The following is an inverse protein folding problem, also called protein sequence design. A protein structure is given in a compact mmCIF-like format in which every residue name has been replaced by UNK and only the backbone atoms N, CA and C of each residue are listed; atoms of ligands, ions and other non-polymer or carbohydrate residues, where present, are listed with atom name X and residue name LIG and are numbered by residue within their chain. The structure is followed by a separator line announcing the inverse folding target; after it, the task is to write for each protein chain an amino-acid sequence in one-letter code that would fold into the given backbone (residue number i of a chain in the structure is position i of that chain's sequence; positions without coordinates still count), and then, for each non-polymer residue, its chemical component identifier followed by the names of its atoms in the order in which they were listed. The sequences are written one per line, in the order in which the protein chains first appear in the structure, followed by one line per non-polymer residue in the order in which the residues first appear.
data_IF_776363519624
#
_entry.id   IF_776363519624
#
_cell.length_a   1.000
_cell.length_b   1.000
_cell.length_c   1.000
_cell.angle_alpha   90.00
_cell.angle_beta   90.00
_cell.angle_gamma   90.00
#
_symmetry.space_group_name_H-M   'P 1'
#
loop_
_entity.id
_entity.type
_entity.pdbx_description
1 polymer ?
#
# COMPACT_ATOMS: atom_id res chain seq x y z
N UNK A 1 -2.81 9.24 30.56
CA UNK A 1 -2.84 9.65 28.54
C UNK A 1 -3.65 8.66 28.28
N UNK A 2 -4.42 9.57 27.03
CA UNK A 2 -5.31 8.99 25.86
C UNK A 2 -4.90 8.43 24.99
N UNK A 3 -5.43 7.06 24.89
CA UNK A 3 -4.92 5.94 23.74
C UNK A 3 -4.89 6.99 22.71
N UNK A 4 -3.92 7.50 21.67
CA UNK A 4 -3.93 7.42 20.76
C UNK A 4 -4.52 7.04 19.46
N UNK A 5 -5.58 7.55 18.80
CA UNK A 5 -6.45 6.92 17.49
C UNK A 5 -5.29 6.04 15.99
N UNK A 6 -5.97 4.82 15.66
CA UNK A 6 -5.18 4.18 14.63
C UNK A 6 -4.59 5.10 13.25
N UNK A 7 -5.09 6.18 13.38
CA UNK A 7 -4.48 7.06 12.23
C UNK A 7 -3.42 7.71 13.01
N UNK A 8 -3.34 8.00 13.56
CA UNK A 8 -1.85 8.56 14.74
C UNK A 8 -1.18 7.61 14.55
N UNK A 9 -1.06 6.54 15.05
CA UNK A 9 0.06 5.14 14.77
C UNK A 9 0.32 5.24 13.25
N UNK A 10 -0.54 5.12 12.68
CA UNK A 10 -0.52 4.95 10.72
C UNK A 10 0.01 5.91 10.26
N UNK A 11 0.22 7.13 10.43
CA UNK A 11 0.96 8.05 10.11
C UNK A 11 2.50 8.20 10.57
N UNK A 12 2.68 7.77 11.95
CA UNK A 12 3.65 7.50 12.41
C UNK A 12 4.63 6.54 11.49
N UNK A 13 3.75 5.11 11.43
CA UNK A 13 4.20 3.89 10.72
C UNK A 13 4.62 4.05 9.44
N UNK A 14 3.90 5.25 8.80
CA UNK A 14 3.70 5.55 7.59
C UNK A 14 5.46 6.03 7.01
N UNK A 15 5.24 7.16 8.19
CA UNK A 15 6.58 8.07 8.00
C UNK A 15 7.89 7.21 7.82
N UNK A 16 8.16 6.43 9.10
CA UNK A 16 9.21 5.27 9.79
C UNK A 16 8.92 4.62 8.12
N UNK A 17 8.27 3.65 7.22
CA UNK A 17 8.76 2.64 6.40
C UNK A 17 9.00 4.24 5.46
N UNK A 18 8.05 5.75 5.13
CA UNK A 18 8.82 6.15 3.68
C UNK A 18 10.36 6.20 3.53
N UNK A 19 10.59 6.74 4.82
CA UNK A 19 12.24 7.05 5.31
C UNK A 19 13.12 5.72 4.76
N UNK A 20 13.00 4.52 4.80
CA UNK A 20 13.67 3.16 4.64
C UNK A 20 12.78 2.58 3.66
N UNK A 21 11.88 2.63 2.49
CA UNK A 21 11.22 2.12 2.02
C UNK A 21 10.93 2.95 0.67
N UNK A 22 9.87 3.30 0.85
CA UNK A 22 9.15 3.72 -0.10
C UNK A 22 9.71 4.94 -0.64
N UNK A 23 10.32 6.26 -0.02
CA UNK A 23 10.67 7.06 -0.83
C UNK A 23 11.99 6.57 -1.52
N UNK A 24 12.92 5.73 -0.91
CA UNK A 24 14.43 5.24 -1.76
C UNK A 24 13.84 4.58 -3.11
N UNK A 25 12.60 3.99 -3.35
CA UNK A 25 12.36 3.39 -4.25
C UNK A 25 11.20 4.10 -5.29
N UNK A 26 10.93 5.05 -4.82
CA UNK A 26 10.40 6.25 -5.57
C UNK A 26 11.29 7.15 -6.33
N UNK A 27 12.51 7.07 -5.25
CA UNK A 27 13.17 8.01 -5.78
C UNK A 27 14.30 7.41 -7.01
N UNK A 28 14.87 5.83 -6.74
CA UNK A 28 15.48 5.42 -7.33
C UNK A 28 14.70 5.01 -8.92
N UNK A 29 13.41 4.88 -8.83
CA UNK A 29 12.36 4.82 -10.27
C UNK A 29 12.23 6.04 -11.05
N UNK A 30 12.33 7.32 -10.45
CA UNK A 30 12.48 8.73 -10.92
C UNK A 30 13.61 8.98 -11.56
N UNK A 31 14.75 8.52 -10.73
CA UNK A 31 16.40 8.70 -11.36
C UNK A 31 16.32 7.30 -12.48
N UNK A 32 15.80 6.13 -12.68
CA UNK A 32 15.50 5.59 -13.85
C UNK A 32 14.74 5.21 -14.67
N UNK A 33 13.89 6.55 -14.81
CA UNK A 33 12.80 6.79 -15.69
C UNK A 33 11.55 5.30 -15.92
N UNK A 34 12.09 4.16 -15.91
CA UNK A 34 11.65 2.78 -15.72
C UNK A 34 11.86 1.90 -14.75
N UNK A 35 10.34 1.08 -14.54
CA UNK A 35 10.54 -0.41 -13.51
C UNK A 35 11.79 -0.88 -14.16
N UNK A 36 12.52 -1.26 -14.00
CA UNK A 36 13.93 -2.30 -13.62
C UNK A 36 13.50 -3.45 -13.01
N UNK A 37 14.04 -5.11 -13.79
CA UNK A 37 13.84 -6.56 -13.14
C UNK A 37 14.47 -6.22 -11.48
N UNK A 38 15.39 -5.32 -10.97
CA UNK A 38 16.33 -5.73 -9.77
C UNK A 38 15.40 -4.69 -9.24
N UNK A 39 14.55 -3.59 -9.50
CA UNK A 39 14.32 -2.50 -8.88
C UNK A 39 12.78 -3.44 -8.30
N UNK A 40 12.09 -4.49 -9.19
CA UNK A 40 10.90 -5.06 -8.59
C UNK A 40 11.81 -6.32 -7.81
N UNK A 41 12.66 -6.41 -7.70
CA UNK A 41 13.50 -7.61 -6.62
C UNK A 41 13.29 -7.00 -5.13
N UNK A 42 13.56 -5.67 -5.23
CA UNK A 42 14.50 -4.35 -4.42
C UNK A 42 12.90 -4.55 -3.46
N UNK A 43 11.30 -4.36 -4.28
CA UNK A 43 10.41 -3.94 -3.66
C UNK A 43 9.66 -4.89 -2.94
N UNK A 44 9.86 -6.05 -4.03
CA UNK A 44 8.69 -7.47 -3.73
C UNK A 44 9.68 -8.18 -2.43
N UNK A 45 10.78 -7.89 -2.10
CA UNK A 45 11.40 -8.54 -1.24
C UNK A 45 11.02 -7.72 -0.39
N UNK A 46 11.30 -6.53 0.26
CA UNK A 46 10.88 -5.33 1.48
C UNK A 46 9.41 -5.65 1.71
N UNK A 47 8.97 -5.43 0.89
CA UNK A 47 7.38 -6.17 0.91
C UNK A 47 6.58 -7.08 0.96
N UNK A 48 7.57 -8.07 1.41
CA UNK A 48 7.06 -9.96 1.05
C UNK A 48 6.12 -10.76 0.56
N UNK A 49 6.35 -10.00 -0.90
CA UNK A 49 5.69 -10.63 -2.35
C UNK A 49 6.53 -11.17 -3.24
N UNK A 50 7.60 -11.53 -2.91
CA UNK A 50 8.40 -12.03 -3.65
C UNK A 50 8.28 -13.53 -3.67
N UNK A 51 7.00 -14.15 -3.52
CA UNK A 51 6.60 -15.63 -4.19
C UNK A 51 6.69 -15.43 -5.56
N UNK A 52 7.30 -16.50 -6.20
CA UNK A 52 7.19 -16.89 -7.57
C UNK A 52 8.58 -15.88 -8.31
N UNK A 53 9.28 -14.88 -7.33
CA UNK A 53 10.73 -13.95 -8.04
C UNK A 53 11.89 -14.88 -7.66
N UNK A 54 12.31 -15.72 -7.98
CA UNK A 54 13.93 -15.88 -7.91
C UNK A 54 14.81 -15.11 -7.25
N UNK A 55 14.94 -15.73 -5.99
CA UNK A 55 15.78 -15.41 -5.13
C UNK A 55 17.46 -15.33 -5.82
N UNK A 56 17.85 -14.66 -6.85
CA UNK A 56 19.07 -14.35 -7.63
C UNK A 56 19.76 -14.51 -6.66
N UNK A 57 21.17 -15.02 -6.69
CA UNK A 57 22.19 -15.16 -5.62
C UNK A 57 23.48 -13.55 -6.38
N UNK A 58 23.15 -13.45 -7.49
CA UNK A 58 23.69 -13.29 -8.74
C UNK A 58 22.74 -11.65 -9.70
N UNK A 59 23.26 -10.39 -9.64
CA UNK A 59 22.34 -9.46 -10.31
C UNK A 59 22.46 -9.68 -11.60
N UNK A 60 24.01 -10.63 -12.31
CA UNK A 60 24.51 -10.67 -13.83
C UNK A 60 23.01 -11.70 -14.38
N UNK A 61 22.65 -12.87 -13.88
CA UNK A 61 22.12 -13.83 -14.33
C UNK A 61 20.88 -13.28 -14.68
N UNK A 62 19.86 -12.79 -16.16
CA UNK A 62 18.65 -12.39 -16.30
C UNK A 62 17.59 -13.00 -15.74
N UNK A 63 17.06 -12.49 -15.10
CA UNK A 63 15.54 -12.71 -14.20
C UNK A 63 14.47 -12.54 -15.39
N UNK A 64 13.99 -13.49 -16.19
CA UNK A 64 12.89 -13.96 -17.08
C UNK A 64 12.07 -13.16 -16.00
N UNK A 65 11.89 -13.77 -14.87
CA UNK A 65 11.06 -13.84 -14.03
C UNK A 65 10.36 -12.05 -13.73
N UNK A 66 11.30 -11.24 -13.26
CA UNK A 66 11.29 -9.86 -12.71
C UNK A 66 11.18 -8.96 -13.97
N UNK A 67 11.94 -9.26 -14.92
CA UNK A 67 12.07 -8.66 -16.18
C UNK A 67 10.16 -8.88 -16.82
N UNK A 68 9.49 -9.97 -16.90
CA UNK A 68 8.40 -9.79 -17.47
C UNK A 68 7.63 -8.80 -16.84
N UNK A 69 8.03 -8.91 -15.81
CA UNK A 69 7.38 -8.58 -14.82
C UNK A 69 7.19 -6.47 -14.61
N UNK A 70 8.04 -6.44 -14.74
CA UNK A 70 8.62 -4.90 -15.05
C UNK A 70 8.22 -4.35 -16.58
N UNK A 71 8.29 -5.06 -17.25
CA UNK A 71 8.05 -4.65 -18.86
C UNK A 71 6.43 -4.95 -18.74
N UNK A 72 5.67 -5.28 -18.78
CA UNK A 72 4.41 -5.67 -18.49
C UNK A 72 4.03 -4.42 -17.37
N UNK A 73 4.12 -4.18 -16.03
CA UNK A 73 3.75 -3.36 -15.38
C UNK A 73 4.30 -1.84 -16.22
N UNK A 74 5.46 -1.86 -16.83
CA UNK A 74 6.01 -0.55 -16.86
C UNK A 74 4.95 -0.02 -18.45
N UNK A 75 4.50 -0.94 -19.42
CA UNK A 75 3.46 -0.57 -20.54
C UNK A 75 1.97 -0.05 -19.71
N UNK A 76 1.91 -1.02 -18.88
CA UNK A 76 0.00 -0.55 -18.23
C UNK A 76 0.16 0.75 -16.93
N UNK A 77 1.26 1.00 -17.07
CA UNK A 77 1.45 2.38 -15.98
C UNK A 77 1.33 2.78 -16.91
N UNK A 78 0.89 3.45 -18.05
CA UNK A 78 0.58 4.77 -19.11
C UNK A 78 -1.11 4.54 -18.94
N UNK A 79 -1.83 3.73 -19.30
CA UNK A 79 -2.98 3.57 -19.03
C UNK A 79 -3.45 3.36 -17.43
N UNK A 80 -2.97 3.80 -16.50
CA UNK A 80 -3.20 3.58 -15.49
C UNK A 80 -3.74 4.97 -14.95
N UNK A 81 -5.53 4.83 -15.03
CA UNK A 81 -6.37 5.96 -14.72
C UNK A 81 -7.15 5.52 -14.14
N UNK A 82 -7.97 6.82 -13.86
CA UNK A 82 -9.63 6.25 -13.53
C UNK A 82 -9.98 6.07 -12.12
N UNK A 83 -11.32 5.23 -11.51
CA UNK A 83 -11.81 5.19 -10.41
C UNK A 83 -10.73 3.72 -9.70
N UNK A 84 -10.55 3.88 -8.79
CA UNK A 84 -10.06 2.65 -8.17
C UNK A 84 -10.38 1.43 -8.42
N UNK A 85 -11.69 0.96 -8.81
CA UNK A 85 -12.46 -0.26 -9.62
C UNK A 85 -12.02 -0.68 -10.92
N UNK A 86 -11.49 0.74 -11.66
CA UNK A 86 -11.19 0.75 -13.34
C UNK A 86 -9.41 0.42 -13.32
N UNK A 87 -8.98 1.49 -11.92
CA UNK A 87 -7.39 0.51 -11.52
C UNK A 87 -6.93 -0.68 -11.44
N UNK A 88 -7.82 -0.98 -10.53
CA UNK A 88 -7.83 -2.88 -10.19
C UNK A 88 -7.91 -3.65 -11.19
N UNK A 89 -8.79 -3.07 -12.28
CA UNK A 89 -9.12 -4.00 -13.35
C UNK A 89 -7.99 -3.74 -14.22
N UNK A 90 -7.09 -2.79 -14.41
CA UNK A 90 -5.88 -2.73 -15.19
C UNK A 90 -4.88 -4.10 -14.55
N UNK A 91 -4.73 -4.06 -13.06
CA UNK A 91 -3.98 -4.93 -12.28
C UNK A 91 -4.46 -6.29 -12.61
N UNK A 92 -5.99 -6.44 -12.65
CA UNK A 92 -6.32 -7.89 -12.78
C UNK A 92 -5.94 -8.27 -14.37
N UNK A 93 -5.79 -7.55 -15.74
CA UNK A 93 -5.27 -7.75 -16.62
C UNK A 93 -3.94 -7.97 -16.85
N UNK A 94 -2.91 -7.32 -16.07
CA UNK A 94 -1.71 -7.58 -15.81
C UNK A 94 -1.18 -8.88 -15.21
N UNK A 95 -2.15 -9.25 -14.44
CA UNK A 95 -1.99 -10.57 -14.01
C UNK A 95 -2.26 -11.55 -14.57
N UNK A 96 -3.01 -11.45 -15.67
CA UNK A 96 -3.18 -12.65 -17.09
C UNK A 96 -2.05 -12.73 -17.72
N UNK A 97 -1.38 -11.72 -18.04
CA UNK A 97 -0.26 -11.58 -19.03
C UNK A 97 1.20 -11.72 -18.24
N UNK A 98 1.06 -12.26 -16.81
CA UNK A 98 2.51 -12.49 -16.11
C UNK A 98 2.80 -13.74 -16.87
N UNK A 99 4.02 -14.75 -16.67
CA UNK A 99 4.44 -15.83 -16.57
C UNK A 99 3.86 -16.93 -15.50
N UNK A 100 2.89 -18.41 -15.71
CA UNK A 100 2.39 -18.74 -15.28
C UNK A 100 3.44 -19.56 -13.61
N UNK A 101 4.76 -19.83 -14.11
CA UNK A 101 5.76 -19.47 -12.41
C UNK A 101 5.71 -18.34 -11.35
N UNK A 102 4.73 -17.02 -12.03
CA UNK A 102 4.69 -16.01 -11.30
C UNK A 102 3.03 -15.77 -10.75
N UNK A 103 2.19 -16.08 -11.97
CA UNK A 103 0.79 -15.90 -11.38
C UNK A 103 0.34 -16.61 -10.72
N UNK A 104 0.70 -18.19 -11.37
CA UNK A 104 0.21 -19.48 -10.46
C UNK A 104 -0.14 -19.97 -11.41
N UNK A 105 -0.27 -21.60 -11.24
CA UNK A 105 -0.96 -22.81 -12.69
C UNK A 105 -2.00 -22.23 -12.98
N UNK A 106 -2.81 -22.00 -12.00
CA UNK A 106 -3.97 -21.60 -12.36
C UNK A 106 -4.81 -20.16 -12.43
N UNK A 107 -5.14 -20.07 -13.65
CA UNK A 107 -5.44 -18.29 -14.74
C UNK A 107 -6.76 -18.01 -13.77
N UNK A 108 -7.90 -18.60 -13.46
CA UNK A 108 -8.63 -18.31 -12.56
C UNK A 108 -8.07 -17.64 -10.91
N UNK A 109 -7.13 -18.20 -10.37
CA UNK A 109 -6.76 -17.87 -8.97
C UNK A 109 -5.22 -17.31 -8.76
N UNK A 110 -5.21 -16.24 -9.44
CA UNK A 110 -3.78 -15.72 -9.54
C UNK A 110 -3.16 -15.41 -8.57
N UNK A 111 -2.10 -15.64 -8.36
CA UNK A 111 -1.25 -15.57 -6.87
C UNK A 111 -0.51 -14.17 -6.50
N UNK A 112 -0.50 -13.79 -7.34
CA UNK A 112 0.41 -12.75 -7.69
C UNK A 112 -0.04 -10.96 -7.37
N UNK A 113 -1.66 -11.03 -6.88
CA UNK A 113 -2.17 -9.92 -6.62
C UNK A 113 -1.63 -8.77 -6.04
N UNK A 114 -1.17 -9.41 -4.89
CA UNK A 114 -1.09 -8.19 -3.94
C UNK A 114 0.70 -7.55 -4.66
N UNK A 115 1.65 -8.34 -4.42
CA UNK A 115 2.49 -8.17 -6.24
C UNK A 115 2.14 -7.04 -6.67
N UNK A 116 1.56 -7.40 -7.53
CA UNK A 116 0.94 -6.61 -8.80
C UNK A 116 0.78 -5.02 -8.08
N UNK A 117 -0.50 -4.96 -7.13
CA UNK A 117 -1.32 -3.64 -6.93
C UNK A 117 0.09 -2.97 -5.91
N UNK A 118 1.16 -3.24 -5.45
CA UNK A 118 2.42 -2.93 -4.87
C UNK A 118 3.70 -2.46 -5.36
N UNK A 119 3.79 -3.46 -7.29
CA UNK A 119 4.42 -2.51 -7.48
C UNK A 119 3.78 -1.40 -8.56
N UNK A 120 2.89 -1.51 -9.37
CA UNK A 120 2.05 -0.66 -9.73
C UNK A 120 2.22 0.92 -8.84
N UNK A 121 2.11 0.63 -7.56
CA UNK A 121 1.93 1.52 -6.85
C UNK A 121 2.98 2.65 -6.73
N UNK A 122 4.34 2.03 -6.72
CA UNK A 122 5.68 2.88 -6.79
C UNK A 122 5.31 3.20 -8.50
N UNK A 123 4.57 2.64 -9.49
CA UNK A 123 4.92 3.52 -10.55
C UNK A 123 3.77 4.79 -10.86
N UNK A 124 2.62 4.71 -10.23
CA UNK A 124 1.97 5.32 -10.17
C UNK A 124 1.09 5.44 -8.40
N UNK A 125 2.02 6.22 -7.56
CA UNK A 125 1.45 6.48 -6.00
C UNK A 125 0.46 7.25 -6.09
N UNK A 126 -0.21 8.30 -6.65
CA UNK A 126 -0.74 9.14 -6.51
C UNK A 126 -2.88 8.61 -6.42
N UNK A 127 -3.67 8.79 -5.67
CA UNK A 127 -4.98 8.62 -6.22
C UNK A 127 -5.59 6.99 -5.65
N UNK A 128 -4.39 6.68 -5.52
CA UNK A 128 -4.96 5.12 -5.03
C UNK A 128 -3.86 4.14 -3.83
N UNK A 129 -4.39 3.14 -3.60
CA UNK A 129 -3.80 2.06 -2.95
C UNK A 129 -2.99 0.73 -2.85
N UNK A 130 -2.18 0.09 -2.14
CA UNK A 130 -1.87 -1.03 -2.18
C UNK A 130 -2.93 -1.70 -2.01
N UNK A 131 -3.36 -3.34 -2.45
CA UNK A 131 -4.19 -4.41 -1.75
C UNK A 131 -3.07 -4.87 -0.87
N UNK A 132 -3.71 -5.12 0.36
CA UNK A 132 -3.23 -6.21 1.50
C UNK A 132 -4.40 -6.71 2.30
N UNK A 133 -4.42 -8.50 2.64
CA UNK A 133 -4.97 -8.97 3.04
C UNK A 133 -5.73 -8.33 4.79
N UNK A 134 -4.66 -7.80 5.38
CA UNK A 134 -4.95 -7.37 6.83
C UNK A 134 -6.10 -5.33 6.08
N UNK A 135 -5.27 -5.35 5.51
CA UNK A 135 -6.37 -4.17 5.11
C UNK A 135 -7.74 -4.59 4.34
N UNK A 136 -7.97 -5.65 3.97
CA UNK A 136 -9.15 -6.33 3.46
C UNK A 136 -10.10 -6.78 4.65
N UNK A 137 -9.40 -7.44 5.50
CA UNK A 137 -10.45 -7.95 6.74
C UNK A 137 -10.74 -6.26 7.52
N UNK A 138 -10.13 -5.60 7.62
CA UNK A 138 -10.63 -4.16 8.31
C UNK A 138 -11.92 -3.78 7.51
N UNK A 139 -11.86 -3.82 6.46
CA UNK A 139 -12.87 -3.53 5.63
C UNK A 139 -14.17 -4.63 6.24
N UNK A 140 -14.18 -5.88 6.58
CA UNK A 140 -15.12 -7.09 6.78
C UNK A 140 -14.77 -7.81 5.81
N UNK A 141 -14.16 -8.18 4.54
CA UNK A 141 -14.44 -8.85 3.62
C UNK A 141 -13.74 -10.15 4.11
N UNK A 142 -14.79 -10.88 3.38
CA UNK A 142 -14.31 -12.51 3.85
C UNK A 142 -13.71 -12.84 3.07
N UNK A 143 -12.65 -14.15 3.52
CA UNK A 143 -11.89 -14.62 2.97
C UNK A 143 -12.29 -15.47 2.07
N UNK A 144 -11.12 -15.64 1.03
CA UNK A 144 -11.11 -16.41 -0.47
C UNK A 144 -10.62 -16.09 -1.35
N UNK A 145 -10.78 -15.68 -2.70
CA UNK A 145 -9.79 -15.78 -3.73
C UNK A 145 -9.44 -14.39 -3.78
N UNK A 146 -7.96 -14.27 -3.51
CA UNK A 146 -7.05 -12.93 -3.77
C UNK A 146 -7.27 -11.81 -4.54
N UNK A 147 -8.02 -12.13 -5.87
CA UNK A 147 -8.63 -11.59 -6.55
C UNK A 147 -9.66 -11.12 -6.90
N UNK A 148 -10.40 -11.93 -5.68
CA UNK A 148 -12.08 -11.50 -5.71
C UNK A 148 -12.00 -10.27 -4.21
N UNK A 149 -11.22 -10.67 -3.63
CA UNK A 149 -10.94 -9.83 -2.09
C UNK A 149 -10.28 -8.15 -2.88
N UNK A 150 -9.41 -8.48 -3.24
CA UNK A 150 -8.94 -7.24 -4.17
C UNK A 150 -10.26 -6.35 -4.79
N UNK A 151 -10.85 -7.01 -6.10
CA UNK A 151 -11.67 -6.07 -6.27
C UNK A 151 -13.16 -5.71 -5.53
N UNK A 152 -13.55 -6.44 -4.40
CA UNK A 152 -14.24 -6.02 -3.43
C UNK A 152 -13.50 -5.02 -2.05
N UNK A 153 -12.39 -5.06 -1.81
CA UNK A 153 -11.43 -3.87 -1.54
C UNK A 153 -11.45 -2.70 -1.95
N UNK A 154 -11.70 -2.22 -3.34
CA UNK A 154 -11.87 -1.44 -4.35
C UNK A 154 -12.63 -0.88 -4.07
N UNK A 155 -13.79 -1.21 -4.60
CA UNK A 155 -15.01 -1.37 -4.40
C UNK A 155 -15.21 -0.72 -2.98
N UNK A 156 -14.88 -1.23 -1.79
CA UNK A 156 -15.68 -0.67 -0.65
C UNK A 156 -14.89 0.59 -0.13
N UNK A 157 -13.47 0.89 -0.66
CA UNK A 157 -12.81 1.96 -0.79
C UNK A 157 -13.18 3.68 -1.67
N UNK A 158 -13.80 2.77 -2.35
CA UNK A 158 -14.20 3.84 -3.21
C UNK A 158 -16.07 4.40 -2.83
N UNK A 159 -16.72 2.94 -2.70
CA UNK A 159 -18.20 3.56 -1.85
C UNK A 159 -17.89 4.64 -0.60
N UNK A 160 -16.99 4.32 -0.03
CA UNK A 160 -16.70 5.20 1.34
C UNK A 160 -15.57 6.23 1.41
N UNK A 161 -15.94 6.80 0.15
CA UNK A 161 -14.92 8.44 -0.09
C UNK A 161 -13.72 8.10 -0.05
N UNK A 162 -12.61 7.28 -0.22
CA UNK A 162 -11.39 7.27 -0.24
C UNK A 162 -10.86 8.50 -1.14
N UNK A 163 -11.71 8.68 -2.18
CA UNK A 163 -10.18 9.58 -3.33
C UNK A 163 -10.52 10.92 -2.25
N UNK A 164 -11.80 11.55 -1.62
CA UNK A 164 -11.82 12.38 -0.85
C UNK A 164 -11.42 12.74 0.58
N UNK A 165 -11.33 11.49 0.90
CA UNK A 165 -10.24 11.77 2.14
C UNK A 165 -9.05 11.37 1.72
N UNK A 166 -8.43 11.37 0.97
CA UNK A 166 -7.09 11.08 0.46
C UNK A 166 -6.76 12.90 -0.27
N UNK A 167 -7.59 13.03 -0.85
CA UNK A 167 -7.34 14.10 -1.13
C UNK A 167 -6.92 15.26 -0.07
N UNK A 168 -8.61 15.41 0.98
CA UNK A 168 -8.08 16.30 1.70
C UNK A 168 -7.21 16.51 2.54
N UNK A 169 -6.57 15.00 3.09
CA UNK A 169 -5.29 14.66 3.46
C UNK A 169 -4.29 14.63 3.05
N UNK A 170 -4.22 14.78 1.88
CA UNK A 170 -2.61 15.18 1.19
C UNK A 170 -2.39 16.84 1.05
N UNK A 171 -3.72 17.89 1.31
CA UNK A 171 -3.54 19.04 1.21
C UNK A 171 -3.12 19.67 2.77
N UNK A 172 -3.55 18.64 3.85
CA UNK A 172 -2.96 18.88 5.61
C UNK A 172 -1.46 18.41 5.20
N UNK A 173 -0.89 17.08 4.54
CA UNK A 173 0.29 16.91 4.60
C UNK A 173 1.11 17.74 3.48
N UNK A 174 0.53 18.31 2.80
CA UNK A 174 1.40 19.18 2.00
C UNK A 174 1.94 20.58 2.69
N UNK A 175 0.48 21.03 3.73
CA UNK A 175 0.86 22.40 4.67
C UNK A 175 1.78 21.81 6.13
N UNK A 176 2.28 21.03 6.11
CA UNK A 176 2.88 20.31 7.33
C UNK A 176 4.43 20.62 6.69
N UNK A 177 5.38 20.64 8.24
CA UNK A 177 6.75 20.14 7.75
C UNK A 177 7.20 18.93 7.28
N UNK A 178 6.13 17.77 6.65
CA UNK A 178 6.85 16.71 5.77
C UNK A 178 5.93 16.45 4.64
N UNK A 179 6.00 17.34 3.60
CA UNK A 179 5.19 17.27 2.52
C UNK A 179 4.92 16.22 1.84
N UNK A 180 6.04 15.25 2.25
CA UNK A 180 6.88 14.45 0.92
C UNK A 180 5.60 12.68 0.88
N UNK A 181 5.19 12.86 2.47
CA UNK A 181 4.07 11.65 2.66
C UNK A 181 3.07 12.02 1.95
N UNK A 182 2.09 10.43 1.85
CA UNK A 182 0.78 10.52 1.01
C UNK A 182 -0.31 9.82 1.65
N UNK A 183 -1.25 10.45 1.80
CA UNK A 183 -2.42 10.39 2.78
C UNK A 183 -3.15 9.19 2.26
N UNK A 184 -2.63 8.61 0.79
CA UNK A 184 -3.43 7.02 0.97
C UNK A 184 -2.72 6.14 1.57
N UNK A 185 -1.38 6.30 1.73
CA UNK A 185 -0.35 5.63 2.40
C UNK A 185 -0.74 5.27 3.95
N UNK A 186 -1.10 6.73 4.22
CA UNK A 186 -1.60 6.66 6.02
C UNK A 186 -2.99 5.88 6.11
N UNK A 187 -3.86 5.91 5.27
CA UNK A 187 -4.94 5.19 5.53
C UNK A 187 -4.57 3.63 5.09
N UNK A 188 -3.54 3.27 4.17
CA UNK A 188 -3.45 1.92 3.81
C UNK A 188 -2.78 1.30 5.11
N UNK A 189 -1.98 1.98 6.38
CA UNK A 189 -1.48 1.83 7.44
C UNK A 189 -2.66 1.57 8.26
N UNK A 190 -3.72 2.68 8.16
CA UNK A 190 -4.82 2.41 9.39
C UNK A 190 -5.46 1.08 9.15
N UNK A 191 -5.77 0.80 7.99
CA UNK A 191 -6.21 0.18 7.48
C UNK A 191 -5.67 -1.37 8.09
N UNK A 192 -4.45 -1.30 7.64
CA UNK A 192 -3.39 -2.85 7.69
C UNK A 192 -3.71 -3.28 9.80
N UNK A 193 -3.94 -2.10 10.22
CA UNK A 193 -3.17 -1.89 11.78
C UNK A 193 -4.79 -2.36 12.30
N UNK A 194 -5.85 -1.68 11.84
CA UNK A 194 -7.51 -2.40 12.21
C UNK A 194 -7.69 -3.80 11.89
N UNK A 195 -7.15 -4.25 10.87
CA UNK A 195 -6.87 -5.35 10.66
C UNK A 195 -6.42 -6.31 10.80
N UNK A 196 -4.86 -6.27 11.45
CA UNK A 196 -3.92 -7.24 12.42
C UNK A 196 -4.80 -7.31 13.58
N UNK A 197 -4.40 -8.32 13.94
CA UNK A 197 -4.51 -8.89 15.44
C UNK A 197 -3.93 -7.83 16.51
N UNK A 198 -4.71 -7.97 17.53
CA UNK A 198 -4.61 -6.77 18.93
C UNK A 198 -2.60 -6.80 19.10
N UNK A 199 -2.50 -8.27 19.60
CA UNK A 199 -0.48 -8.92 19.72
C UNK A 199 0.12 -7.81 18.81
N UNK A 200 -0.40 -7.98 17.53
CA UNK A 200 0.78 -7.25 16.29
C UNK A 200 0.31 -6.08 16.13
N UNK A 201 -0.95 -5.42 16.60
CA UNK A 201 -1.60 -3.56 16.88
C UNK A 201 -0.02 -3.08 17.44
N UNK A 202 -0.23 -3.82 18.61
CA UNK A 202 0.48 -3.66 19.94
C UNK A 202 1.89 -3.32 19.48
N UNK A 203 2.71 -4.36 19.11
CA UNK A 203 3.86 -4.61 18.81
C UNK A 203 4.00 -3.25 17.42
N UNK A 204 3.35 -3.09 16.96
CA UNK A 204 3.22 -2.04 15.77
C UNK A 204 2.99 -0.83 16.43
N UNK A 205 2.27 -0.35 17.60
CA UNK A 205 2.55 1.05 18.59
C UNK A 205 3.62 1.08 19.11
N UNK A 206 4.12 0.23 19.80
CA UNK A 206 5.07 -0.01 20.25
C UNK A 206 6.58 0.60 19.38
N UNK A 207 6.61 -0.21 18.72
CA UNK A 207 8.03 -0.04 17.21
C UNK A 207 7.70 1.49 17.32
N UNK A 208 6.37 1.93 17.15
CA UNK A 208 5.96 3.61 16.26
C UNK A 208 6.67 4.37 17.88
N UNK A 209 6.02 3.91 18.97
CA UNK A 209 7.01 4.87 19.99
C UNK A 209 8.38 4.81 20.15
N UNK A 210 8.63 3.62 19.76
CA UNK A 210 10.44 3.80 19.96
C UNK A 210 11.16 4.76 18.99
N UNK A 211 10.44 4.32 17.80
CA UNK A 211 11.00 5.10 16.67
C UNK A 211 10.75 6.83 16.92
N UNK A 212 9.46 7.37 17.56
CA UNK A 212 9.30 8.85 17.70
C UNK A 212 10.35 9.01 19.00
N UNK A 213 10.83 8.67 19.73
CA UNK A 213 12.01 8.92 20.80
C UNK A 213 13.19 8.92 20.31
N UNK A 214 13.79 7.84 18.77
CA UNK A 214 14.77 8.35 18.18
C UNK A 214 14.88 9.21 17.64
N UNK A 215 13.76 10.07 16.83
CA UNK A 215 13.78 11.03 15.96
C UNK A 215 14.71 12.49 17.08
N UNK A 216 15.25 13.34 16.00
CA UNK A 216 15.55 14.51 16.33
C UNK A 216 14.21 15.61 16.89
N UNK A 217 13.98 16.20 17.94
CA UNK A 217 13.13 16.94 18.79
C UNK A 217 11.77 17.16 17.99
N UNK A 218 12.55 18.49 17.07
CA UNK A 218 11.83 18.97 16.54
C UNK A 218 10.93 18.43 15.29
N UNK A 219 11.78 17.53 14.69
CA UNK A 219 10.62 16.22 13.72
C UNK A 219 10.38 15.01 14.71
N UNK A 220 10.18 14.80 15.29
CA UNK A 220 9.09 14.11 16.33
C UNK A 220 7.85 15.05 16.66
N UNK A 221 8.01 16.50 17.22
CA UNK A 221 7.18 17.43 16.45
C UNK A 221 6.65 17.29 16.17
N UNK A 222 7.01 17.76 14.42
CA UNK A 222 6.34 18.27 13.25
C UNK A 222 5.65 16.45 12.75
N UNK A 223 6.16 15.59 13.21
CA UNK A 223 5.48 14.47 12.39
C UNK A 223 4.21 13.84 13.69
N UNK A 224 4.19 14.73 15.05
CA UNK A 224 3.19 14.13 15.94
C UNK A 224 1.84 14.98 15.93
N UNK A 225 2.42 16.62 15.29
CA UNK A 225 1.38 17.53 15.28
C UNK A 225 0.61 17.35 13.48
N UNK A 226 1.21 16.12 12.97
CA UNK A 226 0.74 16.00 11.27
C UNK A 226 0.07 15.10 11.50
N UNK A 227 0.38 14.00 12.43
CA UNK A 227 -0.46 12.61 12.70
C UNK A 227 -1.74 12.99 13.52
N UNK A 228 -1.50 13.98 14.55
CA UNK A 228 -2.94 14.96 15.04
C UNK A 228 -3.91 15.14 14.22
N UNK A 229 -3.28 16.25 13.56
CA UNK A 229 -4.03 16.90 12.29
C UNK A 229 -4.47 16.20 10.99
N UNK A 230 -4.21 14.92 10.86
CA UNK A 230 -4.53 13.90 9.88
C UNK A 230 -5.77 13.17 10.84
N UNK A 231 -5.77 12.76 12.45
CA UNK A 231 -6.59 12.27 13.09
C UNK A 231 -7.68 12.97 13.12
N UNK A 232 -7.63 14.42 13.16
CA UNK A 232 -8.88 15.36 13.39
C UNK A 232 -9.34 15.56 12.26
N UNK A 233 -8.58 15.26 11.09
CA UNK A 233 -9.94 15.09 9.48
C UNK A 233 -10.30 14.02 9.20
N UNK A 234 -9.59 12.73 9.65
CA UNK A 234 -10.11 11.58 9.02
C UNK A 234 -10.89 11.07 10.19
N UNK A 235 -10.82 11.29 11.02
CA UNK A 235 -12.00 10.91 12.69
C UNK A 235 -11.43 9.64 12.70
N UNK A 236 -11.71 8.98 14.24
CA UNK A 236 -11.11 7.24 14.52
C UNK A 236 -11.47 6.11 13.84
N UNK A 237 -12.70 6.51 12.98
CA UNK A 237 -12.93 5.16 12.21
C UNK A 237 -13.29 5.76 10.76
N UNK A 238 -12.55 6.18 9.83
CA UNK A 238 -12.90 6.61 8.62
C UNK A 238 -13.75 5.74 7.55
N UNK A 239 -14.12 4.69 7.99
CA UNK A 239 -14.40 3.44 7.07
C UNK A 239 -15.47 3.04 7.91
N UNK A 240 -16.29 3.03 8.83
CA UNK A 240 -17.37 2.45 9.25
C UNK A 240 -18.56 2.86 9.21
N UNK A 241 -19.00 4.01 8.30
CA UNK A 241 -19.80 4.67 7.99
C UNK A 241 -20.68 4.34 7.00
N UNK A 242 -21.06 2.94 6.75
CA UNK A 242 -22.70 2.58 6.15
C UNK A 242 -22.13 1.09 6.27
N UNK A 243 -23.59 0.54 6.63
CA UNK A 243 -24.36 -0.75 6.77
C UNK A 243 -23.63 -1.83 6.67
N UNK A 244 -23.08 -2.68 7.17
CA UNK A 244 -23.19 -4.27 7.32
C UNK A 244 -23.55 -5.33 6.32
N UNK A 245 -24.05 -4.72 5.34
CA UNK A 245 -24.15 -5.80 4.29
C UNK A 245 -22.82 -6.53 4.09
N UNK A 246 -22.62 -7.43 5.01
CA UNK A 246 -21.73 -8.60 4.29
C UNK A 246 -21.94 -8.63 3.13
N UNK A 247 -20.69 -8.58 2.66
CA UNK A 247 -20.42 -8.63 0.78
C UNK A 247 -20.17 -10.31 1.16
N UNK A 248 -21.58 -11.01 1.00
CA UNK A 248 -22.20 -12.28 -0.26
C UNK A 248 -21.55 -12.56 -0.84
N UNK A 249 -20.80 -13.93 -0.83
CA UNK A 249 -19.51 -14.44 -1.72
C UNK A 249 -20.58 -14.66 -2.68
#
# INVERSE_FOLDING_TARGET
MQDKSLIYWATIEHHRWWLCHDQVYLNLLAQEGQLRSWTVRLIAKAYGVNRGIPRAADPDAGDPAATAIADVLGEAAHQFSGTLSQRFAICAEILQQLPPGIRGAEPATPKFVSGTTKLMWFLRPSGWTMFDNFAANALGIARGKSSVRARLFYAALEKQGFSQKSEAGNAVIRASGIPELHAERVIDKYLWLAGCTQPAREKAKAICEAYLQGLPSKHAEDLQALASALTNLLGENPFSETGGEHYAT
#
